data_IF_651167562449
#
_entry.id   IF_651167562449
#
_cell.length_a   1.000
_cell.length_b   1.000
_cell.length_c   1.000
_cell.angle_alpha   90.00
_cell.angle_beta   90.00
_cell.angle_gamma   90.00
#
_symmetry.space_group_name_H-M   'P 1'
#
loop_
_entity.id
_entity.type
_entity.pdbx_description
1 polymer ?
#
# COMPACT_ATOMS: atom_id res chain seq x y z
N UNK A 1 73.10 14.13 -41.54
CA UNK A 1 73.32 15.51 -40.08
C UNK A 1 72.04 15.08 -39.46
N UNK A 2 71.92 14.38 -38.46
CA UNK A 2 72.46 14.73 -37.02
C UNK A 2 71.30 15.82 -36.59
N UNK A 3 70.40 16.38 -35.86
CA UNK A 3 69.90 15.95 -34.49
C UNK A 3 68.50 15.34 -34.28
N UNK A 4 67.70 13.95 -33.85
CA UNK A 4 68.54 13.43 -32.47
C UNK A 4 67.43 14.00 -31.09
N UNK A 5 66.28 13.64 -30.91
CA UNK A 5 65.97 13.12 -29.83
C UNK A 5 64.04 12.88 -29.60
N UNK A 6 63.71 11.79 -29.69
CA UNK A 6 63.61 10.94 -28.01
C UNK A 6 62.68 10.74 -27.12
N UNK A 7 61.91 9.48 -27.40
CA UNK A 7 60.91 10.16 -26.28
C UNK A 7 59.57 9.18 -26.58
N UNK A 8 59.66 7.72 -27.34
CA UNK A 8 59.34 6.74 -26.75
C UNK A 8 57.97 6.44 -25.94
N UNK A 9 57.24 5.56 -25.73
CA UNK A 9 56.14 4.66 -25.13
C UNK A 9 56.06 3.59 -26.26
N UNK A 10 56.48 2.31 -25.91
CA UNK A 10 56.40 1.10 -26.41
C UNK A 10 55.41 -0.17 -26.19
N UNK A 11 55.01 -0.76 -27.35
CA UNK A 11 54.32 -1.82 -27.36
C UNK A 11 54.26 -2.96 -27.02
N UNK A 12 54.30 -4.13 -26.06
CA UNK A 12 54.43 -5.27 -25.98
C UNK A 12 53.02 -5.63 -25.19
N UNK A 13 52.35 -6.50 -25.94
CA UNK A 13 52.49 -8.00 -26.06
C UNK A 13 52.07 -8.47 -24.79
N UNK A 14 51.02 -9.65 -25.82
CA UNK A 14 50.03 -10.61 -24.75
C UNK A 14 50.52 -11.69 -24.43
N UNK A 15 51.23 -12.14 -22.52
CA UNK A 15 51.67 -12.94 -22.72
C UNK A 15 50.96 -14.02 -21.01
N UNK A 16 50.01 -14.97 -21.32
CA UNK A 16 49.49 -15.69 -20.47
C UNK A 16 50.76 -16.66 -19.44
N UNK A 17 50.41 -15.82 -18.17
CA UNK A 17 50.67 -16.72 -17.08
C UNK A 17 50.11 -17.70 -16.13
N UNK A 18 49.44 -18.62 -16.79
CA UNK A 18 48.69 -19.57 -14.56
C UNK A 18 49.88 -19.47 -13.85
N UNK A 19 49.33 -19.06 -12.68
CA UNK A 19 50.25 -18.94 -11.43
C UNK A 19 48.82 -19.14 -10.42
N UNK A 20 48.37 -19.77 -10.31
CA UNK A 20 47.83 -20.27 -8.87
C UNK A 20 48.84 -19.72 -7.43
N UNK A 21 47.73 -18.61 -7.09
CA UNK A 21 47.40 -17.90 -5.60
C UNK A 21 46.14 -18.10 -5.01
N UNK A 22 46.01 -19.18 -4.16
CA UNK A 22 44.83 -19.06 -3.88
C UNK A 22 44.17 -18.20 -2.61
N UNK A 23 43.57 -16.92 -2.65
CA UNK A 23 42.68 -16.69 -1.89
C UNK A 23 41.11 -16.75 -1.96
N UNK A 24 41.01 -17.93 -1.24
CA UNK A 24 39.81 -18.62 -0.76
C UNK A 24 39.41 -17.72 0.00
N UNK A 25 38.64 -16.94 -0.73
CA UNK A 25 37.29 -15.96 -0.22
C UNK A 25 36.28 -16.77 0.52
N UNK A 26 36.32 -17.56 2.14
CA UNK A 26 35.85 -18.26 2.90
C UNK A 26 34.44 -17.04 3.41
N UNK A 27 33.89 -16.47 2.78
CA UNK A 27 32.87 -15.91 2.86
C UNK A 27 31.98 -16.94 4.29
N UNK A 28 32.09 -17.45 5.06
CA UNK A 28 31.83 -17.59 5.97
C UNK A 28 29.99 -16.93 6.07
N UNK A 29 29.26 -18.33 5.39
CA UNK A 29 27.86 -18.63 5.49
C UNK A 29 27.79 -18.67 7.49
N UNK A 30 27.70 -17.71 8.37
CA UNK A 30 27.44 -17.60 9.06
C UNK A 30 26.58 -17.12 9.86
N UNK A 31 25.93 -16.12 9.15
CA UNK A 31 24.78 -15.09 9.71
C UNK A 31 23.47 -15.19 10.18
N UNK A 32 23.03 -16.31 8.85
CA UNK A 32 21.78 -17.23 9.03
C UNK A 32 21.35 -17.81 10.23
N UNK A 33 22.66 -18.45 10.75
CA UNK A 33 22.33 -19.41 12.09
C UNK A 33 22.49 -17.95 13.63
N UNK A 34 23.22 -17.11 13.56
CA UNK A 34 23.38 -16.39 14.05
C UNK A 34 21.78 -15.37 14.25
N UNK A 35 21.35 -15.25 13.11
CA UNK A 35 20.20 -14.13 13.00
C UNK A 35 18.95 -14.99 13.87
N UNK A 36 18.76 -16.45 13.12
CA UNK A 36 17.87 -17.11 13.78
C UNK A 36 18.10 -17.66 15.29
N UNK A 37 19.35 -17.82 15.73
CA UNK A 37 19.36 -17.56 17.02
C UNK A 37 19.18 -16.07 17.97
N UNK A 38 19.58 -15.34 17.59
CA UNK A 38 18.89 -14.10 18.29
C UNK A 38 17.32 -14.29 18.22
N UNK A 39 16.84 -14.18 16.90
CA UNK A 39 15.01 -14.04 17.26
C UNK A 39 14.99 -15.16 17.89
N UNK A 40 15.15 -16.15 18.13
CA UNK A 40 14.62 -17.48 18.81
C UNK A 40 15.23 -16.98 20.57
N UNK A 41 15.94 -16.27 20.63
CA UNK A 41 16.51 -15.78 21.99
C UNK A 41 15.14 -14.60 21.93
N UNK A 42 14.99 -13.59 21.10
CA UNK A 42 13.96 -12.34 21.73
C UNK A 42 12.87 -13.04 21.55
N UNK A 43 12.47 -14.11 20.67
CA UNK A 43 10.70 -14.89 20.72
C UNK A 43 10.64 -15.59 22.65
N UNK A 44 11.96 -16.28 22.97
CA UNK A 44 11.50 -17.07 24.38
C UNK A 44 11.62 -15.58 25.73
N UNK A 45 12.17 -14.38 25.34
CA UNK A 45 12.17 -13.70 26.47
C UNK A 45 10.94 -12.92 26.29
N UNK A 46 10.14 -12.63 25.46
CA UNK A 46 8.88 -12.05 25.01
C UNK A 46 7.50 -13.28 25.72
N UNK A 47 8.14 -14.63 25.28
CA UNK A 47 6.93 -15.40 25.79
C UNK A 47 7.64 -15.68 27.67
N UNK A 48 8.42 -15.69 28.22
CA UNK A 48 9.08 -15.19 29.53
C UNK A 48 8.24 -14.30 30.37
N UNK A 49 8.39 -13.12 29.09
CA UNK A 49 7.62 -11.97 29.85
C UNK A 49 6.49 -11.74 29.96
N UNK A 50 5.56 -12.67 29.08
CA UNK A 50 4.46 -12.54 29.01
C UNK A 50 3.57 -13.72 30.00
N UNK A 51 4.27 -14.98 29.91
CA UNK A 51 4.40 -16.02 31.64
C UNK A 51 4.87 -15.06 32.88
N UNK A 52 5.24 -14.27 33.23
CA UNK A 52 5.30 -13.01 34.42
C UNK A 52 4.12 -12.20 34.42
N UNK A 53 3.87 -11.87 33.09
CA UNK A 53 2.64 -10.77 33.36
C UNK A 53 1.24 -11.57 33.44
N UNK A 54 0.74 -13.13 33.45
CA UNK A 54 0.52 -13.92 33.14
C UNK A 54 0.14 -14.17 34.95
N UNK A 55 1.31 -14.54 35.35
CA UNK A 55 1.72 -14.76 37.18
C UNK A 55 1.12 -13.27 37.73
N UNK A 56 1.50 -12.48 37.23
CA UNK A 56 1.33 -11.43 38.10
C UNK A 56 -0.31 -10.89 38.30
N UNK A 57 -1.33 -11.46 36.86
CA UNK A 57 -2.56 -10.95 36.72
C UNK A 57 -3.09 -12.38 37.31
N UNK A 58 -2.78 -13.34 37.62
CA UNK A 58 -3.39 -14.46 38.30
C UNK A 58 -3.16 -14.29 40.18
N UNK A 59 -1.99 -13.41 40.33
CA UNK A 59 -1.26 -13.36 41.85
C UNK A 59 -2.65 -11.95 42.42
N UNK A 60 -2.76 -11.20 41.54
CA UNK A 60 -4.08 -10.31 41.40
C UNK A 60 -5.45 -10.80 41.86
N UNK A 61 -5.60 -11.83 40.55
CA UNK A 61 -7.19 -12.11 40.81
C UNK A 61 -7.40 -13.18 41.89
N UNK A 62 -5.98 -13.76 42.52
CA UNK A 62 -5.88 -14.92 43.52
C UNK A 62 -6.29 -13.67 44.79
N UNK A 63 -5.71 -12.89 44.79
CA UNK A 63 -5.73 -11.57 45.86
C UNK A 63 -6.86 -11.15 46.18
N UNK A 64 -7.16 -10.63 45.42
CA UNK A 64 -8.98 -10.46 44.91
C UNK A 64 -10.16 -11.12 45.19
N UNK A 65 -9.76 -12.30 45.20
CA UNK A 65 -10.99 -13.53 45.36
C UNK A 65 -10.63 -14.17 47.22
N UNK A 66 -9.46 -13.84 47.25
CA UNK A 66 -9.28 -13.95 49.31
C UNK A 66 -9.96 -13.37 49.77
N UNK A 67 -10.05 -11.92 49.42
CA UNK A 67 -10.63 -11.37 49.82
C UNK A 67 -12.45 -11.03 49.65
N UNK A 68 -12.83 -11.89 49.01
CA UNK A 68 -14.01 -11.54 48.78
C UNK A 68 -14.44 -13.32 49.85
N UNK A 69 -13.73 -13.58 50.27
CA UNK A 69 -14.34 -14.64 51.11
C UNK A 69 -13.86 -14.49 52.94
N UNK A 70 -13.63 -13.33 53.05
CA UNK A 70 -13.40 -13.10 54.30
C UNK A 70 -14.13 -12.07 55.07
N UNK A 71 -15.17 -11.50 54.13
CA UNK A 71 -16.08 -10.47 54.27
C UNK A 71 -17.54 -11.58 55.46
N UNK A 72 -16.88 -10.96 56.97
CA UNK A 72 -17.93 -11.52 57.76
C UNK A 72 -19.39 -10.94 57.68
N UNK A 73 -20.29 -11.24 57.31
CA UNK A 73 -21.86 -10.65 57.26
C UNK A 73 -21.82 -10.43 58.72
N UNK A 74 -22.43 -9.03 59.33
CA UNK A 74 -22.98 -8.47 60.30
C UNK A 74 -24.69 -8.47 60.20
N UNK A 75 -24.71 -9.89 61.48
CA UNK A 75 -25.98 -9.50 61.60
C UNK A 75 -26.54 -8.84 62.95
N UNK A 76 -27.77 -7.66 63.01
CA UNK A 76 -27.99 -6.96 63.94
C UNK A 76 -29.67 -7.04 64.70
N UNK A 77 -28.93 -8.07 66.06
CA UNK A 77 -30.71 -8.19 67.00
C UNK A 77 -29.82 -6.94 68.13
N UNK A 78 -31.23 -6.22 68.32
CA UNK A 78 -31.67 -5.74 69.41
C UNK A 78 -32.96 -5.46 69.75
N UNK A 79 -33.46 -5.41 71.25
CA UNK A 79 -35.15 -5.89 71.41
C UNK A 79 -34.97 -4.37 72.19
N UNK A 80 -36.53 -4.13 72.03
CA UNK A 80 -37.53 -3.58 73.42
C UNK A 80 -37.19 -1.84 73.28
N UNK A 81 -38.48 -1.04 73.60
CA UNK A 81 -39.64 -1.60 74.42
C UNK A 81 -40.83 -0.82 73.45
N UNK A 82 -42.16 -1.46 74.46
CA UNK A 82 -43.50 -1.39 73.88
C UNK A 82 -43.94 -0.25 75.87
N UNK A 83 -45.14 0.25 75.97
CA UNK A 83 -46.29 0.73 74.74
C UNK A 83 -46.51 2.33 75.21
N UNK A 84 -47.46 3.26 75.30
CA UNK A 84 -49.17 3.78 75.35
C UNK A 84 -49.97 4.54 74.46
N UNK A 85 -50.75 4.09 73.75
CA UNK A 85 -51.91 5.15 73.66
C UNK A 85 -52.56 6.49 73.42
N UNK A 86 -52.82 6.68 72.61
CA UNK A 86 -53.68 7.96 72.91
C UNK A 86 -53.71 9.09 71.22
N UNK A 87 -54.95 9.02 70.68
CA UNK A 87 -55.67 10.24 69.67
C UNK A 87 -55.05 11.09 69.20
N UNK A 88 -55.35 11.37 67.88
CA UNK A 88 -55.78 12.86 67.13
C UNK A 88 -54.54 13.72 67.11
N UNK A 89 -54.79 14.00 65.50
CA UNK A 89 -54.34 15.37 65.05
C UNK A 89 -53.59 16.16 65.30
N UNK A 90 -52.20 16.34 64.09
CA UNK A 90 -51.72 17.83 64.09
C UNK A 90 -50.11 17.49 63.06
N UNK A 91 -50.02 17.74 62.05
CA UNK A 91 -48.97 18.04 61.35
C UNK A 91 -47.79 17.68 61.70
N UNK A 92 -46.79 17.06 60.07
CA UNK A 92 -45.86 16.76 60.23
C UNK A 92 -44.73 17.49 59.59
N UNK A 93 -43.77 17.52 60.61
CA UNK A 93 -42.36 17.31 59.96
C UNK A 93 -41.52 16.28 59.87
N UNK A 94 -40.48 16.74 58.83
CA UNK A 94 -39.91 15.65 58.39
C UNK A 94 -38.35 15.27 59.06
N UNK A 95 -38.44 14.35 58.72
CA UNK A 95 -36.85 13.24 59.85
C UNK A 95 -35.97 13.95 59.88
N UNK A 96 -35.28 13.93 60.85
CA UNK A 96 -33.56 13.44 60.88
C UNK A 96 -33.27 13.00 62.09
N UNK A 97 -32.34 11.72 62.29
CA UNK A 97 -31.34 11.09 62.69
C UNK A 97 -31.33 9.72 62.44
N UNK A 98 -30.17 8.63 63.17
CA UNK A 98 -29.14 9.14 63.11
C UNK A 98 -28.25 8.40 62.26
N UNK A 99 -26.69 9.45 62.62
CA UNK A 99 -25.01 8.69 61.95
C UNK A 99 -24.74 7.48 62.66
N UNK A 100 -24.82 6.42 61.71
CA UNK A 100 -23.76 5.23 62.20
C UNK A 100 -22.32 6.11 61.90
N UNK A 101 -21.50 6.23 62.80
CA UNK A 101 -20.21 6.26 63.11
C UNK A 101 -19.90 4.92 63.26
N UNK A 102 -19.41 4.07 62.24
CA UNK A 102 -18.48 3.10 62.58
C UNK A 102 -16.99 3.53 61.36
N UNK A 103 -15.93 4.04 62.12
CA UNK A 103 -14.35 3.55 61.98
C UNK A 103 -13.94 2.21 61.33
N UNK A 104 -13.81 2.03 60.47
CA UNK A 104 -13.37 1.10 59.52
C UNK A 104 -11.99 1.90 58.67
N UNK A 105 -11.10 1.68 59.89
CA UNK A 105 -9.16 1.92 59.48
C UNK A 105 -9.20 1.23 58.42
N UNK A 106 -8.83 1.07 56.94
CA UNK A 106 -8.62 0.69 56.15
C UNK A 106 -7.15 1.82 55.09
N UNK A 107 -6.50 2.19 55.80
CA UNK A 107 -5.23 3.45 56.17
C UNK A 107 -4.41 1.79 55.96
N UNK A 108 -4.02 1.20 54.77
CA UNK A 108 -2.80 0.39 54.35
C UNK A 108 -2.88 0.39 53.61
N UNK A 109 -1.92 1.01 52.63
CA UNK A 109 -1.09 1.25 51.71
C UNK A 109 -1.70 1.61 50.20
N UNK A 110 -2.01 3.34 50.44
CA UNK A 110 -1.92 4.27 49.22
C UNK A 110 -0.73 4.68 48.16
N UNK A 111 0.10 4.10 49.18
CA UNK A 111 1.34 4.11 48.46
C UNK A 111 2.33 3.78 47.35
N UNK A 112 1.80 2.63 47.29
CA UNK A 112 2.07 1.45 46.27
C UNK A 112 1.49 1.83 44.68
N UNK A 113 0.56 2.66 44.13
CA UNK A 113 -0.04 2.49 43.18
C UNK A 113 0.59 3.39 42.46
N UNK A 114 0.74 4.60 42.97
CA UNK A 114 1.98 5.52 42.54
C UNK A 114 2.75 5.55 41.61
N UNK A 115 3.75 5.32 42.12
CA UNK A 115 5.30 4.51 41.74
C UNK A 115 5.44 4.02 40.83
N UNK A 116 4.07 2.44 40.18
CA UNK A 116 4.33 1.64 39.34
C UNK A 116 3.47 2.44 38.22
N UNK A 117 2.47 3.04 38.40
CA UNK A 117 1.94 4.16 37.20
C UNK A 117 2.77 4.83 36.64
N UNK A 118 3.93 6.25 37.47
CA UNK A 118 4.23 6.63 37.35
C UNK A 118 5.75 5.64 36.72
N UNK A 119 6.45 4.97 37.39
CA UNK A 119 6.99 4.22 36.35
C UNK A 119 6.87 3.62 34.67
N UNK A 120 5.46 3.41 34.77
CA UNK A 120 4.63 2.65 33.49
C UNK A 120 4.66 4.41 32.47
N UNK A 121 4.17 5.21 33.09
CA UNK A 121 4.46 6.79 32.13
C UNK A 121 5.31 6.85 31.54
N UNK A 122 6.31 6.76 32.50
CA UNK A 122 7.73 7.36 31.78
C UNK A 122 8.33 5.99 30.95
N UNK A 123 8.32 5.11 31.55
CA UNK A 123 8.73 3.62 30.22
C UNK A 123 8.31 3.78 28.91
N UNK A 124 6.39 4.25 28.85
CA UNK A 124 6.45 4.73 27.43
C UNK A 124 6.33 5.78 27.08
N UNK A 125 6.77 6.77 27.26
CA UNK A 125 7.48 8.09 26.79
C UNK A 125 8.79 7.80 26.33
N UNK A 126 9.75 7.08 27.41
CA UNK A 126 11.46 6.43 27.03
C UNK A 126 11.11 5.54 25.72
N UNK A 127 10.27 4.90 25.18
CA UNK A 127 9.90 4.08 24.01
C UNK A 127 9.51 5.11 22.90
N UNK A 128 8.62 6.06 23.25
CA UNK A 128 8.50 6.44 21.93
C UNK A 128 9.48 7.64 21.70
N UNK A 129 10.47 8.08 22.41
CA UNK A 129 11.57 9.09 22.12
C UNK A 129 12.84 8.05 21.35
N UNK A 130 12.68 6.91 21.78
CA UNK A 130 13.81 5.28 21.30
C UNK A 130 13.30 5.56 19.46
N UNK A 131 11.64 5.47 19.19
CA UNK A 131 10.94 4.98 18.23
C UNK A 131 11.64 6.57 17.21
N UNK A 132 11.41 7.81 17.44
CA UNK A 132 11.53 8.90 16.76
C UNK A 132 13.00 9.13 16.87
N UNK A 133 14.08 8.44 17.95
CA UNK A 133 15.46 8.37 17.38
C UNK A 133 15.70 7.65 16.05
N UNK A 134 14.98 6.40 15.56
CA UNK A 134 15.21 5.49 14.71
C UNK A 134 14.72 5.97 13.48
N UNK A 135 13.95 6.78 13.53
CA UNK A 135 13.62 7.58 12.54
C UNK A 135 14.11 8.11 11.56
N UNK A 136 15.58 8.89 13.00
CA UNK A 136 16.29 9.88 12.18
C UNK A 136 17.86 9.13 11.37
N UNK A 137 17.82 7.78 11.76
CA UNK A 137 18.76 6.98 11.29
C UNK A 137 18.93 6.62 9.43
N UNK A 138 17.35 6.61 9.47
CA UNK A 138 17.25 5.41 7.66
C UNK A 138 17.44 6.84 7.01
N UNK A 139 18.09 6.86 6.53
CA UNK A 139 18.84 8.31 5.40
C UNK A 139 19.79 7.73 4.22
N UNK A 140 19.42 6.12 3.80
CA UNK A 140 19.61 5.59 3.03
C UNK A 140 18.47 4.31 2.17
N UNK A 141 17.94 4.48 0.92
CA UNK A 141 17.51 3.55 -0.21
C UNK A 141 16.26 4.16 0.10
N UNK A 142 15.88 4.24 -0.99
CA UNK A 142 14.39 5.25 -1.62
C UNK A 142 13.09 4.67 -1.27
N UNK A 143 12.94 3.35 -1.36
CA UNK A 143 11.90 2.20 -1.72
C UNK A 143 11.39 1.66 -0.36
N UNK A 144 12.49 0.60 0.37
CA UNK A 144 12.32 0.36 1.59
C UNK A 144 11.58 1.49 2.63
N UNK A 145 12.42 2.51 2.50
CA UNK A 145 12.27 3.67 3.47
C UNK A 145 10.89 4.26 3.87
N UNK A 146 10.61 4.40 2.74
CA UNK A 146 9.10 5.29 2.47
C UNK A 146 7.96 4.41 3.13
N UNK A 147 8.13 3.17 2.80
CA UNK A 147 7.20 2.13 3.83
C UNK A 147 7.24 2.02 5.11
N UNK A 148 7.97 1.46 5.78
CA UNK A 148 8.95 1.66 7.05
C UNK A 148 8.46 3.28 7.96
N UNK A 149 8.40 3.89 7.22
CA UNK A 149 8.14 5.20 7.44
C UNK A 149 6.64 5.56 7.88
N UNK A 150 6.17 5.24 6.96
CA UNK A 150 4.51 5.35 7.16
C UNK A 150 3.85 4.36 8.35
N UNK A 151 4.47 3.18 7.75
CA UNK A 151 4.36 2.23 8.41
C UNK A 151 4.56 2.68 10.40
N UNK A 152 5.42 3.51 10.51
CA UNK A 152 5.96 3.93 11.84
C UNK A 152 5.16 5.01 12.50
N UNK A 153 4.74 6.03 11.48
CA UNK A 153 4.00 7.24 11.81
C UNK A 153 2.80 6.37 11.88
N UNK A 154 1.94 5.87 11.52
CA UNK A 154 0.56 5.05 12.26
C UNK A 154 0.50 4.25 13.37
N UNK A 155 1.36 3.56 13.21
CA UNK A 155 1.87 2.93 14.70
C UNK A 155 2.04 3.79 15.98
N UNK A 156 2.65 5.36 15.53
CA UNK A 156 3.31 6.43 16.69
C UNK A 156 1.50 6.76 16.57
N UNK A 157 1.00 6.99 15.99
CA UNK A 157 -0.24 8.13 15.87
C UNK A 157 -1.72 6.62 16.67
N UNK A 158 -1.67 5.42 16.24
CA UNK A 158 -1.62 4.85 16.91
C UNK A 158 -1.57 4.10 18.84
N UNK A 159 -0.20 4.09 18.87
CA UNK A 159 0.15 4.54 20.07
C UNK A 159 -0.43 5.10 20.98
N UNK A 160 -0.23 6.78 20.65
CA UNK A 160 -0.36 7.83 21.02
C UNK A 160 -1.38 7.71 21.45
N UNK A 161 -2.88 7.62 20.77
CA UNK A 161 -4.26 7.48 20.82
C UNK A 161 -4.86 6.73 22.12
N UNK A 162 -4.18 5.15 21.85
CA UNK A 162 -4.13 4.40 22.89
C UNK A 162 -3.80 4.79 24.24
N UNK A 163 -2.37 5.96 24.27
CA UNK A 163 -2.26 5.87 25.73
C UNK A 163 -3.00 7.30 26.23
N UNK A 164 -3.68 7.85 25.45
CA UNK A 164 -4.42 9.04 25.83
C UNK A 164 -5.71 8.17 26.50
N UNK A 165 -6.39 7.14 25.67
CA UNK A 165 -7.56 6.73 26.26
C UNK A 165 -7.11 5.81 27.53
N UNK A 166 -6.26 5.33 27.72
CA UNK A 166 -5.69 4.49 28.74
C UNK A 166 -5.44 5.51 30.02
N UNK A 167 -5.20 6.88 29.54
CA UNK A 167 -5.00 8.03 31.03
C UNK A 167 -6.46 8.17 31.69
N UNK A 168 -7.17 8.33 30.30
CA UNK A 168 -9.03 8.41 30.75
C UNK A 168 -9.70 7.49 31.56
N UNK A 169 -9.07 6.70 31.20
CA UNK A 169 -9.68 5.07 32.36
C UNK A 169 -8.83 4.85 33.84
N UNK A 170 -7.88 5.22 33.30
CA UNK A 170 -6.76 5.29 34.92
C UNK A 170 -7.43 6.84 35.88
N UNK A 171 -7.26 7.68 35.36
CA UNK A 171 -8.29 8.49 36.11
C UNK A 171 -9.23 8.76 36.29
N UNK A 172 -10.57 7.72 35.42
CA UNK A 172 -11.80 7.54 35.78
C UNK A 172 -11.83 6.30 37.08
N UNK A 173 -11.06 5.11 37.00
CA UNK A 173 -10.80 4.52 38.29
C UNK A 173 -10.04 4.73 39.62
N UNK A 174 -9.30 6.14 39.51
CA UNK A 174 -8.58 6.64 40.40
C UNK A 174 -9.99 7.74 41.09
N UNK A 175 -10.62 7.89 40.26
CA UNK A 175 -11.97 8.56 41.30
C UNK A 175 -12.98 7.79 41.73
N UNK A 176 -12.87 6.44 41.44
CA UNK A 176 -13.97 5.58 41.89
C UNK A 176 -13.38 5.26 43.24
N UNK A 177 -12.09 5.02 43.46
CA UNK A 177 -11.44 5.12 45.01
C UNK A 177 -11.38 5.95 45.96
N UNK A 178 -12.11 7.20 45.63
CA UNK A 178 -11.81 8.21 46.64
C UNK A 178 -13.05 9.20 46.96
N UNK A 179 -14.36 8.58 46.61
CA UNK A 179 -15.71 9.18 47.46
C UNK A 179 -16.47 8.11 47.87
N UNK A 180 -16.86 8.40 49.05
CA UNK A 180 -18.33 7.23 49.77
C UNK A 180 -19.36 8.04 49.18
N UNK A 181 -20.19 7.11 47.94
CA UNK A 181 -21.47 7.49 47.49
C UNK A 181 -21.85 6.57 46.51
N UNK A 182 -23.20 6.35 46.66
CA UNK A 182 -24.17 5.49 46.00
C UNK A 182 -24.00 4.56 44.81
N UNK A 183 -24.36 3.45 44.58
CA UNK A 183 -24.34 2.24 43.87
C UNK A 183 -24.39 2.52 42.50
N UNK A 184 -25.84 3.44 42.09
CA UNK A 184 -25.82 3.95 40.65
C UNK A 184 -25.12 4.72 39.90
N UNK A 185 -24.07 5.80 41.15
CA UNK A 185 -22.73 6.40 40.08
C UNK A 185 -21.69 5.40 39.89
N UNK A 186 -21.39 4.44 40.71
CA UNK A 186 -20.35 3.33 40.72
C UNK A 186 -20.92 2.66 39.44
N UNK A 187 -21.92 2.25 39.27
CA UNK A 187 -22.62 1.95 37.75
C UNK A 187 -22.45 2.63 36.05
N UNK A 188 -22.71 3.51 36.76
CA UNK A 188 -22.86 4.73 35.38
C UNK A 188 -21.26 4.61 34.89
N UNK A 189 -20.41 5.08 36.10
CA UNK A 189 -18.66 4.88 35.41
C UNK A 189 -18.63 3.65 35.05
N UNK A 190 -18.68 2.58 35.64
CA UNK A 190 -18.37 1.39 35.08
C UNK A 190 -19.03 1.15 33.70
N UNK A 191 -20.74 1.79 33.54
CA UNK A 191 -20.55 1.40 32.36
C UNK A 191 -20.26 2.36 31.32
N UNK A 192 -19.37 3.24 31.55
CA UNK A 192 -19.09 4.36 30.73
C UNK A 192 -17.27 3.75 30.75
N UNK A 193 -16.74 2.90 31.05
CA UNK A 193 -15.66 2.23 31.27
C UNK A 193 -15.79 1.05 30.66
N UNK A 194 -16.83 0.43 30.75
CA UNK A 194 -17.12 -0.78 30.06
C UNK A 194 -17.23 -0.39 27.93
N UNK A 195 -17.90 0.65 28.31
CA UNK A 195 -18.25 0.92 26.57
C UNK A 195 -17.02 1.80 26.04
N UNK A 196 -15.79 2.22 26.97
CA UNK A 196 -14.51 2.84 26.62
C UNK A 196 -13.99 1.43 25.96
N UNK A 197 -13.91 0.15 27.00
CA UNK A 197 -12.97 -0.76 26.81
C UNK A 197 -13.58 -1.47 25.39
N UNK A 198 -14.51 -1.35 25.23
CA UNK A 198 -15.55 -2.03 24.03
C UNK A 198 -14.96 -1.19 22.71
N UNK A 199 -14.70 0.05 23.21
CA UNK A 199 -14.29 1.13 22.11
C UNK A 199 -12.68 0.67 21.93
N UNK A 200 -11.98 0.20 22.73
CA UNK A 200 -10.21 0.23 22.81
C UNK A 200 -10.62 -1.35 22.50
N UNK A 201 -11.27 -2.55 22.45
CA UNK A 201 -11.50 -3.90 22.23
C UNK A 201 -11.48 -4.26 20.41
N UNK A 202 -12.39 -2.96 19.76
CA UNK A 202 -13.07 -2.58 18.63
C UNK A 202 -11.32 -1.71 17.69
N UNK A 203 -10.83 -1.23 18.86
CA UNK A 203 -9.99 -0.44 17.90
C UNK A 203 -8.92 -1.67 18.01
N UNK A 204 -8.55 -2.00 18.93
CA UNK A 204 -7.74 -3.39 19.21
C UNK A 204 -8.02 -4.53 18.47
N UNK A 205 -9.24 -4.48 17.87
CA UNK A 205 -9.54 -5.55 16.78
C UNK A 205 -10.01 -4.95 15.38
N UNK A 206 -9.91 -3.77 14.81
CA UNK A 206 -9.26 -2.96 13.78
C UNK A 206 -7.99 -2.43 14.14
N UNK A 207 -7.20 -2.50 14.96
CA UNK A 207 -5.76 -2.64 14.73
C UNK A 207 -5.87 -4.55 14.55
N UNK A 208 -6.40 -4.77 13.16
CA UNK A 208 -6.04 -5.11 12.39
C UNK A 208 -4.62 -4.41 11.82
N UNK A 209 -4.01 -4.82 12.68
CA UNK A 209 -2.50 -4.82 11.67
C UNK A 209 -2.69 -5.90 10.82
N UNK A 210 -3.06 -6.00 9.44
CA UNK A 210 -2.52 -7.61 8.52
C UNK A 210 -1.62 -7.93 8.95
N UNK A 211 -1.10 -7.96 9.93
CA UNK A 211 -0.36 -9.62 10.36
C UNK A 211 -1.04 -10.54 9.66
N UNK A 212 -0.79 -10.57 7.96
CA UNK A 212 -1.75 -11.55 7.49
C UNK A 212 -1.55 -13.04 8.12
N UNK A 213 -2.21 -13.31 9.12
CA UNK A 213 -2.08 -14.77 9.62
C UNK A 213 -1.79 -15.61 8.50
N UNK A 214 -0.62 -16.09 8.33
CA UNK A 214 -0.08 -16.79 7.43
C UNK A 214 -1.02 -17.19 6.19
N UNK A 215 -1.89 -16.02 5.44
CA UNK A 215 -3.30 -16.18 4.75
C UNK A 215 -2.10 -16.95 3.23
N UNK A 216 -1.60 -18.08 3.55
CA UNK A 216 -1.37 -18.75 2.31
C UNK A 216 -2.11 -18.99 1.09
N UNK A 217 -2.53 -17.89 0.98
CA UNK A 217 -3.71 -17.58 -0.48
C UNK A 217 -2.49 -17.23 -1.20
N UNK A 218 -2.71 -18.15 -2.65
CA UNK A 218 -1.49 -17.79 -3.78
C UNK A 218 -2.14 -16.59 -4.45
N UNK A 219 -3.30 -15.98 -4.46
CA UNK A 219 -3.12 -14.87 -4.67
C UNK A 219 -4.56 -13.76 -4.19
N UNK A 220 -4.64 -12.28 -4.47
CA UNK A 220 -5.65 -11.85 -3.63
C UNK A 220 -7.51 -12.30 -4.26
N UNK A 221 -7.45 -13.23 -5.33
CA UNK A 221 -8.91 -13.94 -5.35
C UNK A 221 -8.78 -15.10 -4.42
N UNK A 222 -7.92 -15.80 -4.02
CA UNK A 222 -7.93 -16.89 -2.77
C UNK A 222 -8.35 -16.35 -1.71
N UNK A 223 -8.09 -15.28 -1.47
CA UNK A 223 -8.36 -14.74 -0.03
C UNK A 223 -9.37 -13.93 -0.11
N UNK A 224 -9.64 -13.18 -1.39
CA UNK A 224 -11.37 -12.80 -1.32
C UNK A 224 -12.33 -13.99 -1.21
N UNK A 225 -12.25 -14.78 -1.71
CA UNK A 225 -12.79 -16.07 -1.90
C UNK A 225 -13.05 -16.92 -0.42
N UNK A 226 -12.12 -17.10 0.29
CA UNK A 226 -11.88 -17.54 1.70
C UNK A 226 -12.71 -16.52 2.77
N UNK A 227 -12.43 -15.66 2.76
CA UNK A 227 -12.19 -14.45 3.46
C UNK A 227 -13.58 -13.75 2.87
N UNK A 228 -14.96 -13.36 2.37
CA UNK A 228 -15.52 -12.35 1.51
C UNK A 228 -15.57 -11.13 2.30
N UNK A 229 -14.95 -10.79 3.10
CA UNK A 229 -15.27 -9.94 4.22
C UNK A 229 -14.23 -8.91 4.14
N UNK A 230 -12.85 -9.50 3.72
CA UNK A 230 -11.96 -8.79 3.37
C UNK A 230 -11.74 -7.57 2.45
N UNK A 231 -11.38 -6.64 3.39
CA UNK A 231 -11.21 -5.52 2.82
C UNK A 231 -10.04 -4.74 1.71
N UNK A 232 -10.02 -3.98 0.70
CA UNK A 232 -8.77 -3.60 -0.28
C UNK A 232 -7.90 -3.19 0.51
N UNK A 233 -6.55 -3.44 0.52
CA UNK A 233 -4.98 -3.22 1.29
C UNK A 233 -4.31 -4.07 0.67
N UNK A 234 -2.77 -3.81 1.44
CA UNK A 234 -1.83 -4.57 0.98
C UNK A 234 -2.05 -5.90 1.84
N UNK A 235 -1.46 -6.78 0.98
CA UNK A 235 -1.51 -8.73 1.46
C UNK A 235 0.03 -8.60 1.23
N UNK A 236 0.33 -9.73 2.19
CA UNK A 236 1.59 -10.82 2.28
C UNK A 236 1.08 -12.04 1.52
N UNK A 237 1.53 -12.29 -0.30
CA UNK A 237 1.38 -13.41 -1.33
C UNK A 237 2.44 -13.61 -1.99
N UNK A 238 2.63 -14.98 -1.57
CA UNK A 238 3.97 -15.34 -2.23
C UNK A 238 5.73 -14.68 -1.39
N UNK A 239 5.63 -14.55 -0.55
CA UNK A 239 6.43 -13.38 0.27
C UNK A 239 6.82 -12.12 0.20
N UNK A 240 5.52 -11.44 -1.49
CA UNK A 240 5.89 -10.18 -1.28
C UNK A 240 4.42 -9.26 -0.79
N UNK A 241 4.28 -8.27 -0.48
CA UNK A 241 3.80 -7.08 -0.75
C UNK A 241 2.98 -6.73 -1.79
N UNK A 242 1.76 -6.67 -1.73
CA UNK A 242 0.87 -7.03 -2.81
C UNK A 242 -0.71 -6.39 -2.41
N UNK A 243 -0.61 -5.02 -3.32
CA UNK A 243 -2.03 -4.55 -2.55
C UNK A 243 -3.50 -5.32 -3.58
N UNK A 244 -4.38 -5.76 -2.53
CA UNK A 244 -5.36 -6.46 -3.26
C UNK A 244 -6.46 -5.47 -3.31
N UNK A 245 -7.39 -5.14 -4.17
CA UNK A 245 -8.63 -4.34 -4.22
C UNK A 245 -9.71 -5.67 -4.22
N UNK A 246 -10.22 -5.48 -2.96
CA UNK A 246 -11.14 -6.27 -2.77
C UNK A 246 -12.16 -6.14 -2.69
N UNK A 247 -12.99 -4.46 -2.89
CA UNK A 247 -14.07 -4.21 -2.22
C UNK A 247 -14.59 -3.72 -3.99
N UNK A 248 -13.74 -3.24 -4.79
CA UNK A 248 -14.33 -2.53 -6.17
C UNK A 248 -14.21 -3.63 -7.39
N UNK A 249 -15.72 -3.83 -7.92
CA UNK A 249 -15.69 -3.91 -9.25
C UNK A 249 -14.45 -3.40 -10.43
N UNK A 250 -13.74 -4.52 -10.94
CA UNK A 250 -12.87 -4.38 -11.76
C UNK A 250 -13.13 -4.90 -13.04
N UNK A 251 -13.01 -3.77 -14.61
CA UNK A 251 -13.37 -4.64 -15.34
C UNK A 251 -15.09 -5.70 -15.62
N UNK A 252 -15.96 -5.15 -14.65
CA UNK A 252 -17.03 -6.32 -14.96
C UNK A 252 -16.71 -7.55 -13.93
N UNK A 253 -16.09 -7.30 -12.86
CA UNK A 253 -15.34 -9.10 -11.83
C UNK A 253 -15.30 -8.25 -10.48
N UNK A 254 -15.93 -8.71 -9.64
CA UNK A 254 -16.00 -8.72 -8.45
C UNK A 254 -14.62 -8.31 -7.55
N UNK A 255 -14.02 -7.81 -6.54
CA UNK A 255 -12.59 -7.98 -5.75
C UNK A 255 -12.09 -9.40 -5.74
N UNK A 256 -10.66 -9.17 -5.42
CA UNK A 256 -9.72 -10.45 -5.57
C UNK A 256 -8.83 -9.58 -6.40
N UNK A 257 -8.93 -8.51 -7.31
CA UNK A 257 -7.80 -8.42 -8.32
C UNK A 257 -6.40 -8.24 -7.36
N UNK A 258 -5.36 -8.67 -8.12
CA UNK A 258 -3.87 -8.44 -7.29
C UNK A 258 -3.13 -6.63 -8.11
N UNK A 259 -2.78 -5.88 -7.98
CA UNK A 259 -2.12 -4.84 -8.35
C UNK A 259 -0.82 -5.37 -8.84
N UNK A 260 -0.01 -5.49 -9.81
CA UNK A 260 1.00 -5.77 -10.10
C UNK A 260 1.96 -4.53 -10.74
N UNK A 261 1.33 -3.50 -11.24
CA UNK A 261 1.69 -2.12 -11.75
C UNK A 261 0.86 -1.27 -11.57
N UNK A 262 1.84 -0.20 -10.91
CA UNK A 262 1.19 1.02 -10.57
C UNK A 262 1.82 2.42 -10.84
N UNK A 263 0.95 3.76 -11.62
CA UNK A 263 2.38 4.48 -11.45
C UNK A 263 1.20 5.81 -11.97
N UNK A 264 1.30 6.70 -11.05
CA UNK A 264 0.71 7.92 -11.13
C UNK A 264 1.44 9.50 -10.89
N UNK A 265 1.61 9.68 -11.91
CA UNK A 265 2.65 11.21 -11.93
C UNK A 265 2.01 12.54 -11.43
N UNK A 266 0.53 12.35 -11.03
CA UNK A 266 0.06 13.46 -10.48
C UNK A 266 0.66 13.39 -8.91
N UNK A 267 0.82 12.73 -8.65
CA UNK A 267 1.47 12.07 -7.13
C UNK A 267 3.18 12.55 -7.06
N UNK A 268 3.14 14.41 -6.77
CA UNK A 268 4.85 14.59 -7.19
C UNK A 268 5.78 13.44 -6.41
N UNK A 269 5.32 12.59 -5.26
CA UNK A 269 6.24 11.76 -4.87
C UNK A 269 6.76 10.89 -5.69
N UNK A 270 6.33 10.63 -6.85
CA UNK A 270 6.19 9.67 -7.60
C UNK A 270 7.41 10.22 -8.72
N UNK A 271 8.04 9.28 -9.03
CA UNK A 271 9.42 9.36 -10.16
C UNK A 271 9.14 8.49 -11.32
N UNK A 272 9.72 8.75 -12.53
CA UNK A 272 9.99 7.93 -13.69
C UNK A 272 10.23 6.70 -12.94
N UNK A 273 10.31 5.65 -13.61
CA UNK A 273 10.74 4.16 -13.39
C UNK A 273 11.92 4.45 -14.26
N UNK A 274 13.10 3.17 -14.01
CA UNK A 274 13.87 3.09 -14.52
C UNK A 274 13.96 2.65 -15.95
N UNK A 275 14.98 3.49 -16.88
CA UNK A 275 14.75 3.63 -17.87
C UNK A 275 13.91 4.51 -18.90
N UNK A 276 12.90 5.46 -18.23
CA UNK A 276 12.70 6.29 -18.60
C UNK A 276 12.70 7.84 -18.32
N UNK A 277 12.33 8.66 -19.34
CA UNK A 277 12.79 10.04 -18.61
C UNK A 277 11.86 10.67 -18.13
N UNK A 278 11.60 11.83 -17.44
CA UNK A 278 10.75 12.67 -17.13
C UNK A 278 10.44 13.40 -17.95
N UNK A 279 9.33 14.11 -18.20
CA UNK A 279 8.44 14.95 -19.03
C UNK A 279 7.77 15.87 -17.86
N UNK A 280 7.97 16.94 -18.05
CA UNK A 280 7.75 18.26 -16.80
C UNK A 280 7.28 19.38 -17.31
N UNK A 281 6.31 19.47 -18.02
CA UNK A 281 6.11 20.64 -18.90
C UNK A 281 4.48 20.84 -18.92
N UNK A 282 4.15 22.27 -19.46
CA UNK A 282 2.55 22.41 -19.30
C UNK A 282 1.93 21.68 -18.05
N UNK A 283 2.62 21.90 -16.70
CA UNK A 283 2.17 21.75 -15.68
C UNK A 283 1.46 20.08 -15.41
N UNK A 284 2.38 19.20 -16.35
CA UNK A 284 2.12 17.44 -15.72
C UNK A 284 3.46 17.09 -15.83
N UNK A 285 3.30 15.96 -15.27
CA UNK A 285 4.43 15.02 -15.56
C UNK A 285 4.45 13.68 -15.65
N UNK A 286 4.97 13.38 -16.71
CA UNK A 286 4.78 12.31 -17.72
C UNK A 286 6.23 11.06 -17.55
N UNK A 287 5.93 10.29 -18.27
CA UNK A 287 7.67 9.28 -18.29
C UNK A 287 7.20 8.57 -20.12
N UNK A 288 8.67 9.13 -20.46
CA UNK A 288 8.58 9.11 -21.78
C UNK A 288 9.74 7.88 -21.67
N UNK A 289 10.09 8.21 -23.22
CA UNK A 289 11.54 6.68 -23.79
C UNK A 289 12.60 7.49 -23.76
N UNK A 290 13.84 7.48 -23.29
CA UNK A 290 15.21 8.22 -23.13
C UNK A 290 15.48 8.53 -24.33
N UNK A 291 16.13 10.14 -24.74
CA UNK A 291 16.23 10.61 -25.84
C UNK A 291 17.16 10.15 -26.54
N UNK A 292 16.41 9.60 -27.35
CA UNK A 292 17.24 9.02 -29.01
C UNK A 292 16.55 9.75 -30.39
N UNK A 293 17.63 9.52 -31.14
CA UNK A 293 17.41 9.74 -32.17
C UNK A 293 16.85 8.83 -33.88
N UNK A 294 16.23 7.69 -32.75
CA UNK A 294 16.16 6.25 -33.31
C UNK A 294 14.89 5.59 -32.72
N UNK A 295 14.17 5.71 -34.24
CA UNK A 295 13.09 3.92 -33.24
C UNK A 295 13.92 3.10 -32.22
N UNK A 296 12.40 3.02 -31.13
CA UNK A 296 12.39 1.86 -30.50
C UNK A 296 11.54 1.97 -29.58
N UNK A 297 11.88 0.92 -28.84
CA UNK A 297 10.83 0.76 -27.38
C UNK A 297 11.83 1.02 -26.28
N UNK A 298 11.49 1.65 -25.21
CA UNK A 298 11.69 0.98 -23.61
C UNK A 298 10.62 0.46 -22.74
N UNK A 299 11.03 -0.56 -22.29
CA UNK A 299 10.54 -1.13 -21.48
C UNK A 299 11.26 -1.64 -19.81
N UNK A 300 9.61 -1.70 -19.56
CA UNK A 300 9.61 -2.03 -18.03
C UNK A 300 9.13 -3.52 -17.41
N UNK A 301 9.33 -4.31 -16.96
CA UNK A 301 8.62 -5.78 -16.78
C UNK A 301 7.92 -5.42 -14.88
N UNK A 302 7.11 -6.09 -15.50
CA UNK A 302 5.81 -6.16 -14.17
C UNK A 302 6.11 -7.40 -13.12
N UNK A 303 6.32 -8.13 -12.36
CA UNK A 303 6.50 -9.45 -11.76
C UNK A 303 5.22 -9.43 -11.44
N UNK A 304 4.71 -10.68 -12.01
CA UNK A 304 3.33 -11.63 -11.56
C UNK A 304 4.00 -11.79 -10.25
N UNK A 305 4.84 -12.17 -9.40
CA UNK A 305 5.42 -12.33 -8.05
C UNK A 305 4.47 -13.92 -7.76
N UNK A 306 4.66 -14.84 -8.73
CA UNK A 306 4.00 -16.09 -9.17
C UNK A 306 3.05 -16.33 -8.87
N UNK A 307 1.84 -15.14 -8.77
CA UNK A 307 0.87 -15.23 -8.83
C UNK A 307 0.21 -15.59 -9.90
N UNK A 308 -0.45 -16.80 -10.21
CA UNK A 308 -1.19 -17.27 -11.39
C UNK A 308 -2.07 -16.61 -11.74
N UNK A 309 -2.63 -16.30 -12.88
CA UNK A 309 -3.78 -15.37 -13.46
C UNK A 309 -4.26 -15.69 -14.65
N UNK A 310 -5.89 -15.40 -14.88
CA UNK A 310 -6.38 -15.72 -16.00
C UNK A 310 -7.20 -14.46 -16.41
N UNK A 311 -7.09 -13.88 -15.51
CA UNK A 311 -7.55 -12.10 -16.49
C UNK A 311 -6.60 -10.86 -15.74
N UNK A 312 -6.07 -10.18 -17.06
CA UNK A 312 -5.71 -8.53 -16.90
C UNK A 312 -6.78 -7.79 -16.93
N UNK A 313 -6.64 -6.80 -15.67
CA UNK A 313 -7.66 -5.43 -15.89
C UNK A 313 -6.47 -4.24 -15.48
N UNK A 314 -6.64 -3.46 -16.64
CA UNK A 314 -6.14 -1.75 -16.28
C UNK A 314 -6.65 -0.89 -16.72
N UNK A 315 -5.56 0.49 -16.65
CA UNK A 315 -5.62 1.87 -17.24
C UNK A 315 -4.69 2.08 -17.69
N UNK A 316 -4.32 2.85 -18.54
CA UNK A 316 -2.81 3.58 -18.80
C UNK A 316 -3.59 4.84 -19.68
N UNK A 317 -2.74 5.96 -19.25
CA UNK A 317 -3.10 7.42 -20.01
C UNK A 317 -1.90 7.93 -19.69
N UNK A 318 -2.00 8.48 -21.21
CA UNK A 318 -0.75 9.31 -21.14
C UNK A 318 -0.72 10.78 -22.49
N UNK A 319 0.27 10.94 -22.50
CA UNK A 319 0.01 12.17 -23.88
C UNK A 319 0.96 12.15 -25.34
N UNK A 320 0.54 12.75 -25.83
CA UNK A 320 1.12 13.00 -27.52
C UNK A 320 2.35 13.71 -27.32
N UNK A 321 3.44 13.20 -27.61
CA UNK A 321 4.59 14.34 -28.22
C UNK A 321 4.56 14.52 -29.35
N UNK A 322 4.83 15.24 -30.10
CA UNK A 322 5.18 15.27 -31.76
C UNK A 322 4.33 14.82 -32.39
N UNK A 323 4.83 14.60 -33.61
CA UNK A 323 3.68 13.27 -34.63
C UNK A 323 3.69 12.26 -34.72
N UNK A 324 3.31 11.64 -33.50
CA UNK A 324 3.14 9.65 -33.13
C UNK A 324 2.02 9.78 -34.81
N UNK A 325 2.59 8.30 -35.38
CA UNK A 325 2.23 8.15 -36.50
C UNK A 325 1.28 6.88 -36.40
N UNK A 326 0.47 6.58 -34.86
CA UNK A 326 -0.07 5.39 -34.47
C UNK A 326 0.64 4.17 -35.05
N UNK A 327 0.75 3.32 -36.31
CA UNK A 327 0.51 2.11 -36.74
C UNK A 327 1.06 1.85 -38.15
N UNK A 328 1.79 3.17 -38.49
CA UNK A 328 1.99 3.79 -39.78
C UNK A 328 3.18 2.96 -40.67
N UNK A 329 2.83 2.13 -41.81
CA UNK A 329 4.13 0.88 -42.49
C UNK A 329 5.32 1.78 -42.95
N UNK A 330 5.48 2.88 -42.66
CA UNK A 330 6.67 3.62 -43.71
C UNK A 330 7.62 4.46 -43.11
N UNK A 331 8.31 4.60 -42.07
CA UNK A 331 9.33 4.61 -41.33
C UNK A 331 10.07 4.04 -40.44
N UNK A 332 9.91 2.92 -40.93
CA UNK A 332 10.86 1.24 -40.52
C UNK A 332 11.50 0.26 -41.19
N UNK A 333 11.97 -0.45 -41.16
CA UNK A 333 12.56 -1.76 -41.48
C UNK A 333 11.34 -2.24 -42.19
N UNK A 334 11.25 -2.76 -43.08
CA UNK A 334 9.91 -3.59 -44.36
C UNK A 334 9.48 -4.66 -42.71
N UNK A 335 8.45 -4.59 -42.38
CA UNK A 335 7.10 -5.29 -41.85
C UNK A 335 7.48 -5.24 -40.06
N UNK A 336 8.28 -4.41 -39.70
CA UNK A 336 8.43 -3.94 -38.25
C UNK A 336 6.56 -4.25 -38.01
N UNK A 337 5.90 -3.34 -37.96
CA UNK A 337 4.31 -3.39 -38.11
C UNK A 337 4.01 -5.05 -37.80
N UNK A 338 4.33 -6.12 -38.37
CA UNK A 338 3.81 -7.08 -38.53
C UNK A 338 4.47 -8.34 -37.21
N UNK A 339 5.52 -7.45 -36.44
CA UNK A 339 6.75 -8.13 -35.66
C UNK A 339 6.44 -7.64 -34.20
N UNK A 340 5.77 -8.72 -33.27
CA UNK A 340 5.11 -7.93 -31.69
C UNK A 340 6.51 -8.09 -31.17
N UNK A 341 7.79 -8.10 -31.49
CA UNK A 341 9.00 -8.10 -31.01
C UNK A 341 9.68 -6.58 -31.25
N UNK A 342 8.87 -5.97 -32.46
CA UNK A 342 9.36 -4.29 -32.60
C UNK A 342 8.63 -3.52 -32.32
N UNK A 343 8.94 -2.31 -32.49
CA UNK A 343 7.73 -1.08 -32.08
C UNK A 343 7.11 -1.16 -33.56
N UNK A 344 5.92 -2.04 -33.29
CA UNK A 344 4.59 -2.33 -33.94
C UNK A 344 3.72 -0.90 -34.33
N UNK A 345 3.85 -0.35 -33.29
CA UNK A 345 2.85 0.94 -33.04
C UNK A 345 3.67 1.99 -31.66
N UNK A 346 2.92 3.42 -32.12
CA UNK A 346 3.06 4.31 -31.17
C UNK A 346 2.29 4.10 -30.51
N UNK A 347 3.01 4.43 -28.82
CA UNK A 347 2.27 4.34 -27.48
C UNK A 347 2.86 3.23 -26.81
N UNK A 348 1.72 2.55 -25.90
CA UNK A 348 2.51 1.60 -25.16
C UNK A 348 1.65 0.22 -25.53
N UNK A 349 2.75 -0.55 -25.66
CA UNK A 349 2.53 -1.45 -25.63
C UNK A 349 2.58 -3.23 -24.50
N UNK A 350 1.74 -3.41 -24.15
CA UNK A 350 1.55 -4.45 -23.17
C UNK A 350 1.73 -5.99 -23.81
N UNK A 351 2.86 -6.56 -23.00
CA UNK A 351 2.64 -8.20 -23.66
C UNK A 351 3.08 -9.06 -22.32
N UNK A 352 3.32 -10.08 -22.41
CA UNK A 352 3.74 -11.11 -21.58
C UNK A 352 4.54 -12.36 -21.78
N UNK A 353 5.07 -12.86 -21.49
CA UNK A 353 5.67 -14.64 -21.21
C UNK A 353 6.86 -14.12 -22.76
N UNK A 354 7.27 -15.39 -22.50
CA UNK A 354 8.62 -15.70 -23.46
C UNK A 354 8.27 -17.10 -24.36
N UNK A 355 7.77 -17.13 -25.75
CA UNK A 355 7.58 -15.92 -26.67
C UNK A 355 6.98 -15.24 -26.26
N UNK A 356 7.02 -13.86 -26.61
CA UNK A 356 6.23 -12.28 -26.58
C UNK A 356 4.65 -12.96 -27.05
N UNK A 357 3.49 -12.82 -25.80
CA UNK A 357 2.27 -12.75 -26.39
C UNK A 357 1.53 -11.69 -26.19
N UNK A 358 0.56 -10.95 -26.79
CA UNK A 358 0.31 -9.77 -26.94
C UNK A 358 -1.34 -9.63 -25.90
N UNK A 359 -1.19 -9.02 -24.79
CA UNK A 359 -2.56 -8.28 -24.15
C UNK A 359 -2.98 -7.18 -24.74
N UNK A 360 -2.53 -6.44 -24.91
CA UNK A 360 -3.29 -4.99 -24.98
C UNK A 360 -2.18 -3.97 -25.77
N UNK A 361 -3.07 -2.44 -26.85
CA UNK A 361 -2.06 -2.13 -27.56
C UNK A 361 -2.62 -0.80 -27.23
N UNK A 362 -2.02 0.44 -26.51
CA UNK A 362 -2.42 2.09 -26.33
C UNK A 362 -1.65 2.64 -27.72
N UNK A 363 -2.33 2.89 -28.65
CA UNK A 363 -2.03 3.28 -29.62
C UNK A 363 -2.07 5.50 -29.78
N UNK A 364 -1.43 6.17 -29.87
CA UNK A 364 -1.23 7.36 -30.52
C UNK A 364 -1.33 7.65 -31.96
N UNK A 365 -2.72 8.44 -32.03
CA UNK A 365 -2.61 9.12 -33.17
C UNK A 365 -1.94 10.26 -34.10
N UNK A 366 -2.13 10.66 -34.93
CA UNK A 366 -1.41 12.21 -35.46
C UNK A 366 -2.10 13.39 -35.29
N UNK A 367 -3.09 12.69 -35.40
CA UNK A 367 -4.38 14.20 -35.31
C UNK A 367 -5.93 13.54 -35.03
N UNK A 368 -6.59 14.55 -34.39
CA UNK A 368 -7.97 14.08 -34.22
C UNK A 368 -8.97 14.99 -35.25
N UNK A 369 -8.27 15.33 -35.97
CA UNK A 369 -9.11 17.01 -36.82
C UNK A 369 -9.12 17.19 -38.31
N UNK A 370 -7.63 16.14 -38.90
CA UNK A 370 -7.50 15.94 -40.36
C UNK A 370 -7.33 14.62 -40.63
N UNK A 371 -7.08 15.06 -41.99
CA UNK A 371 -7.05 13.56 -42.95
C UNK A 371 -6.10 13.64 -44.27
N UNK A 372 -5.52 14.29 -43.60
CA UNK A 372 -3.57 15.19 -44.66
C UNK A 372 -3.20 13.29 -44.52
N UNK A 373 -3.14 13.21 -43.40
CA UNK A 373 -1.82 12.20 -42.73
C UNK A 373 -2.70 11.12 -42.68
N UNK A 374 -3.86 10.65 -43.42
CA UNK A 374 -5.46 9.68 -42.68
C UNK A 374 -4.03 8.50 -42.19
N UNK A 375 -3.43 7.71 -42.55
CA UNK A 375 -2.59 6.65 -42.47
C UNK A 375 -2.03 6.30 -40.88
N UNK A 376 -1.67 7.81 -40.77
CA UNK A 376 -0.45 8.25 -39.10
C UNK A 376 -1.98 8.38 -38.02
N UNK A 377 -3.24 8.18 -38.43
CA UNK A 377 -4.73 8.43 -37.85
C UNK A 377 -4.71 7.41 -37.21
N UNK A 378 -5.09 7.27 -35.80
CA UNK A 378 -5.90 5.88 -35.45
C UNK A 378 -7.25 4.94 -36.40
N UNK A 379 -5.89 4.02 -36.28
CA UNK A 379 -6.79 2.88 -37.39
C UNK A 379 -8.70 2.60 -37.22
N UNK A 380 -9.24 3.20 -36.32
CA UNK A 380 -10.45 3.30 -35.74
C UNK A 380 -11.07 4.26 -36.06
N UNK A 381 -10.22 5.60 -36.81
CA UNK A 381 -10.72 6.68 -37.32
C UNK A 381 -11.50 6.54 -38.63
N UNK A 382 -12.24 7.67 -38.56
CA UNK A 382 -13.15 7.72 -40.14
C UNK A 382 -11.77 8.25 -41.02
N UNK A 383 -12.54 7.19 -43.01
CA UNK A 383 -11.36 7.17 -44.00
C UNK A 383 -10.00 6.92 -43.41
N UNK A 384 -9.31 6.40 -42.49
CA UNK A 384 -8.07 5.67 -42.50
C UNK A 384 -7.94 4.19 -42.65
N UNK A 385 -7.28 4.00 -43.65
CA UNK A 385 -7.30 3.07 -44.18
C UNK A 385 -6.42 1.39 -43.44
N UNK A 386 -5.16 1.98 -42.62
CA UNK A 386 -4.73 1.32 -42.30
C UNK A 386 -5.04 0.45 -40.64
N UNK A 387 -4.54 -0.91 -40.74
CA UNK A 387 -5.24 -1.82 -39.78
C UNK A 387 -3.85 -2.28 -38.90
N UNK A 388 -4.68 -2.25 -37.22
CA UNK A 388 -3.67 -2.85 -36.52
C UNK A 388 -2.74 -4.14 -36.57
N UNK A 389 -1.73 -5.21 -35.97
CA UNK A 389 -1.53 -6.57 -36.94
C UNK A 389 -2.07 -7.33 -36.34
N UNK A 390 -2.63 -8.50 -36.90
CA UNK A 390 -3.63 -9.49 -36.47
C UNK A 390 -3.16 -9.80 -35.09
N UNK A 391 -2.39 -9.73 -34.86
CA UNK A 391 -1.85 -10.54 -32.89
C UNK A 391 -2.73 -9.36 -32.22
N UNK A 392 -2.68 -8.14 -32.45
CA UNK A 392 -3.68 -7.21 -31.88
C UNK A 392 -5.25 -7.19 -31.80
N UNK A 393 -5.36 -7.47 -32.83
CA UNK A 393 -7.07 -8.29 -33.29
C UNK A 393 -7.82 -6.39 -32.42
N UNK A 394 -8.82 -7.00 -31.93
CA UNK A 394 -9.90 -5.41 -31.33
C UNK A 394 -9.25 -5.09 -30.03
N UNK A 395 -7.70 -5.77 -29.03
CA UNK A 395 -7.41 -5.66 -27.62
C UNK A 395 -6.58 -4.04 -27.90
N UNK A 396 -7.00 -3.31 -28.35
CA UNK A 396 -6.64 -2.08 -28.37
C UNK A 396 -7.63 -0.60 -28.40
N UNK A 397 -6.65 0.28 -27.54
CA UNK A 397 -7.46 1.54 -28.02
C UNK A 397 -6.45 2.57 -28.98
N UNK A 398 -7.11 3.43 -29.34
CA UNK A 398 -6.40 4.50 -30.04
C UNK A 398 -7.37 5.84 -29.87
N UNK A 399 -6.48 6.65 -29.19
CA UNK A 399 -6.46 8.38 -29.54
C UNK A 399 -5.48 9.52 -29.77
N UNK A 400 -5.77 10.66 -30.28
CA UNK A 400 -4.73 11.47 -30.98
C UNK A 400 -4.75 13.04 -29.26
N UNK A 401 -3.86 13.35 -29.47
CA UNK A 401 -3.81 14.53 -27.85
C UNK A 401 -4.02 15.74 -29.03
N UNK A 402 -3.36 15.87 -30.40
CA UNK A 402 -3.45 16.63 -31.33
C UNK A 402 -4.66 17.02 -31.73
N UNK A 403 -5.05 18.25 -31.45
CA UNK A 403 -6.58 18.79 -31.70
C UNK A 403 -6.31 19.75 -33.02
N UNK A 404 -5.06 20.08 -33.47
CA UNK A 404 -4.61 20.59 -34.92
C UNK A 404 -4.26 19.93 -36.01
N UNK A 405 -4.52 20.44 -37.12
CA UNK A 405 -4.44 19.83 -38.34
C UNK A 405 -2.41 19.54 -38.79
N UNK A 406 -2.21 20.39 -37.95
CA UNK A 406 -0.62 19.77 -37.97
C UNK A 406 -0.13 19.43 -36.59
N UNK A 407 0.95 19.22 -36.39
CA UNK A 407 1.42 18.74 -35.37
C UNK A 407 2.97 19.81 -34.79
N UNK A 408 3.13 19.43 -33.90
CA UNK A 408 4.50 20.67 -33.40
C UNK A 408 5.11 19.75 -32.33
N UNK A 409 6.54 19.74 -32.08
CA UNK A 409 7.52 19.43 -30.99
C UNK A 409 7.14 19.62 -29.74
N UNK A 410 5.88 19.30 -29.55
CA UNK A 410 5.89 20.06 -28.03
C UNK A 410 4.94 18.36 -27.18
N UNK A 411 4.48 18.46 -26.06
CA UNK A 411 3.79 17.70 -25.16
C UNK A 411 2.10 18.30 -24.97
N UNK A 412 1.75 17.57 -26.22
CA UNK A 412 0.02 18.00 -25.87
C UNK A 412 -0.56 17.86 -24.63
N UNK A 413 -0.86 18.40 -23.62
CA UNK A 413 -1.10 18.32 -22.04
C UNK A 413 -2.70 18.62 -22.19
N UNK A 414 -3.57 19.11 -22.96
CA UNK A 414 -4.60 19.34 -22.69
C UNK A 414 -5.80 17.95 -23.27
N UNK A 415 -5.12 17.53 -23.77
CA UNK A 415 -5.72 15.93 -24.48
C UNK A 415 -5.15 15.08 -23.77
N UNK A 416 -5.81 13.94 -23.18
CA UNK A 416 -4.90 13.18 -22.43
C UNK A 416 -5.10 11.67 -23.29
N UNK A 417 -4.09 10.85 -23.46
CA UNK A 417 -4.45 9.74 -24.40
C UNK A 417 -4.98 8.47 -23.62
N UNK A 418 -5.74 7.97 -24.22
CA UNK A 418 -6.49 6.96 -23.97
C UNK A 418 -7.27 6.75 -22.92
N UNK A 419 -8.05 7.91 -23.10
CA UNK A 419 -9.19 8.17 -21.67
C UNK A 419 -10.20 7.99 -22.13
N UNK A 420 -10.42 8.73 -23.38
CA UNK A 420 -11.78 8.36 -24.57
C UNK A 420 -12.58 9.90 -24.45
N UNK A 421 -11.98 10.77 -24.05
CA UNK A 421 -12.70 11.61 -24.19
C UNK A 421 -12.04 12.80 -24.78
N UNK A 422 -12.66 13.76 -24.80
CA UNK A 422 -11.98 15.43 -25.94
C UNK A 422 -12.29 14.98 -27.61
N UNK A 423 -12.05 13.66 -27.78
CA UNK A 423 -12.03 12.78 -28.95
C UNK A 423 -13.02 14.43 -30.55
N UNK A 424 -11.96 14.37 -31.39
CA UNK A 424 -12.51 14.61 -32.15
C UNK A 424 -13.42 13.95 -33.38
N UNK A 425 -13.67 14.85 -34.40
CA UNK A 425 -14.41 14.56 -35.42
C UNK A 425 -14.01 12.79 -36.19
N UNK A 426 -12.73 12.63 -36.53
CA UNK A 426 -12.42 12.00 -37.44
C UNK A 426 -12.24 10.40 -36.23
N UNK A 427 -11.98 10.52 -34.97
CA UNK A 427 -11.52 9.60 -34.13
C UNK A 427 -12.35 9.46 -33.16
N UNK A 428 -13.98 9.86 -32.95
CA UNK A 428 -14.86 9.65 -32.56
C UNK A 428 -15.14 8.10 -32.56
N UNK A 429 -15.39 7.46 -33.37
CA UNK A 429 -15.35 6.00 -33.29
C UNK A 429 -14.57 5.17 -32.37
N UNK A 430 -13.06 5.53 -32.19
CA UNK A 430 -12.34 5.09 -31.59
C UNK A 430 -12.29 5.31 -30.32
N UNK A 431 -13.22 6.19 -29.46
CA UNK A 431 -13.31 6.69 -28.59
C UNK A 431 -14.81 6.55 -27.90
N UNK A 432 -15.78 5.68 -28.72
CA UNK A 432 -17.20 5.43 -28.36
C UNK A 432 -16.79 3.37 -27.94
N UNK A 433 -15.74 2.86 -27.95
CA UNK A 433 -15.44 1.56 -27.36
C UNK A 433 -15.34 1.82 -25.56
N UNK A 434 -16.47 0.12 -25.68
CA UNK A 434 -17.01 0.02 -24.22
C UNK A 434 -15.62 0.01 -23.20
N UNK A 435 -15.93 0.61 -21.84
CA UNK A 435 -14.93 0.31 -20.88
C UNK A 435 -13.49 0.89 -21.21
N UNK A 436 -13.39 1.68 -22.20
CA UNK A 436 -13.02 2.82 -21.90
C UNK A 436 -12.53 3.90 -20.61
N UNK A 437 -11.56 3.74 -19.92
CA UNK A 437 -10.24 3.66 -20.00
C UNK A 437 -9.99 2.44 -18.99
N UNK A 438 -10.28 1.47 -18.96
CA UNK A 438 -10.20 0.16 -18.32
C UNK A 438 -10.36 -0.77 -19.67
N UNK A 439 -9.30 -1.31 -19.68
CA UNK A 439 -9.01 -2.85 -21.02
C UNK A 439 -8.87 -3.68 -19.72
N UNK A 440 -10.18 -4.92 -20.29
CA UNK A 440 -9.66 -6.10 -20.21
C UNK A 440 -9.45 -7.50 -20.98
N UNK A 441 -8.31 -7.88 -20.48
CA UNK A 441 -7.45 -9.20 -21.21
C UNK A 441 -8.17 -10.37 -20.35
N UNK A 442 -9.08 -11.36 -20.77
CA UNK A 442 -9.43 -12.59 -20.41
C UNK A 442 -9.01 -13.77 -20.64
N UNK A 443 -8.34 -14.81 -20.54
CA UNK A 443 -7.87 -15.86 -20.95
C UNK A 443 -8.81 -17.28 -20.72
N UNK A 444 -9.82 -16.91 -20.10
CA UNK A 444 -11.17 -18.05 -20.25
C UNK A 444 -10.61 -19.24 -18.81
N UNK A 445 -10.14 -20.63 -19.71
CA UNK A 445 -10.12 -21.52 -18.58
C UNK A 445 -8.45 -21.29 -18.15
N UNK A 446 -7.17 -20.56 -19.60
CA UNK A 446 -6.00 -20.77 -19.31
C UNK A 446 -5.86 -19.96 -18.36
N UNK A 447 -4.55 -20.21 -17.72
CA UNK A 447 -3.80 -19.38 -16.64
C UNK A 447 -2.44 -18.89 -16.30
N UNK A 448 -1.67 -18.47 -16.36
CA UNK A 448 -0.57 -17.95 -16.61
C UNK A 448 -0.15 -17.36 -15.47
N UNK A 449 1.70 -17.74 -15.07
CA UNK A 449 2.17 -16.52 -14.25
C UNK A 449 3.95 -15.81 -14.91
N UNK A 450 3.27 -15.62 -15.97
CA UNK A 450 4.73 -15.04 -16.87
C UNK A 450 4.22 -13.27 -16.25
N UNK A 451 4.92 -12.67 -16.47
CA UNK A 451 5.61 -11.16 -16.18
C UNK A 451 4.80 -10.29 -17.26
N UNK A 452 4.20 -9.22 -17.05
CA UNK A 452 4.15 -8.30 -18.23
C UNK A 452 4.91 -7.53 -18.19
N UNK A 453 5.11 -7.22 -19.81
CA UNK A 453 6.17 -6.73 -19.84
C UNK A 453 5.08 -5.03 -20.51
N UNK A 454 5.54 -3.55 -20.00
CA UNK A 454 5.22 -2.65 -20.96
C UNK A 454 6.37 -1.82 -21.61
N UNK A 455 5.69 -1.31 -22.81
CA UNK A 455 7.09 -0.96 -23.37
C UNK A 455 5.90 0.51 -23.99
N UNK A 456 7.07 1.35 -24.17
CA UNK A 456 6.57 2.81 -24.45
C UNK A 456 7.22 2.90 -26.22
N UNK A 457 7.11 2.86 -26.90
CA UNK A 457 7.26 2.88 -28.65
C UNK A 457 7.05 4.18 -29.41
N UNK A 458 7.86 4.05 -30.21
CA UNK A 458 7.82 5.07 -31.77
C UNK A 458 8.55 4.69 -32.76
N UNK A 459 8.25 4.66 -34.20
CA UNK A 459 8.98 4.67 -35.13
C UNK A 459 10.13 5.61 -35.36
N UNK A 460 10.14 6.04 -35.01
CA UNK A 460 11.15 7.50 -34.98
C UNK A 460 11.55 7.80 -33.70
N UNK A 461 12.78 8.80 -33.97
CA UNK A 461 13.34 9.61 -32.43
C UNK A 461 12.81 10.41 -31.64
N UNK A 462 12.57 10.42 -30.42
CA UNK A 462 12.23 11.09 -29.30
C UNK A 462 12.66 12.36 -29.17
N UNK A 463 12.86 13.24 -30.48
CA UNK A 463 12.91 14.71 -30.82
C UNK A 463 11.62 15.20 -31.42
N UNK A 464 11.19 14.21 -32.21
CA UNK A 464 9.75 14.05 -33.36
C UNK A 464 8.51 13.90 -32.83
N UNK A 465 8.49 12.24 -32.22
CA UNK A 465 7.77 11.71 -31.69
C UNK A 465 8.01 11.21 -30.09
N UNK A 466 6.94 10.83 -28.86
CA UNK A 466 6.87 10.00 -27.90
C UNK A 466 5.83 10.33 -27.46
N UNK A 467 5.60 9.15 -26.33
CA UNK A 467 4.15 8.56 -25.77
C UNK A 467 4.22 8.83 -24.53
N UNK A 468 4.44 9.82 -23.60
CA UNK A 468 4.93 9.57 -22.57
C UNK A 468 3.78 9.01 -21.65
N UNK A 469 4.25 8.66 -20.36
CA UNK A 469 3.01 7.68 -19.65
C UNK A 469 2.75 8.69 -18.46
N UNK A 470 2.01 9.15 -18.01
CA UNK A 470 1.41 9.98 -16.77
C UNK A 470 0.41 8.74 -15.74
N UNK A 471 -0.03 8.06 -16.48
CA UNK A 471 -1.07 6.38 -14.88
C UNK A 471 -0.78 5.45 -15.60
N UNK A 472 -0.33 4.16 -14.82
CA UNK A 472 -1.14 3.52 -15.24
C UNK A 472 -1.37 2.59 -13.66
N UNK A 473 -2.26 1.74 -13.60
CA UNK A 473 -2.82 0.82 -12.51
C UNK A 473 -3.21 -0.71 -13.60
N UNK A 474 -2.13 -1.66 -12.87
CA UNK A 474 -2.38 -2.94 -13.78
C UNK A 474 -2.72 -3.60 -12.58
N UNK A 475 -3.75 -5.12 -13.07
CA UNK A 475 -4.18 -5.81 -11.87
C UNK A 475 -4.27 -7.41 -12.83
N UNK A 476 -4.30 -8.01 -11.90
CA UNK A 476 -4.53 -9.88 -12.57
C UNK A 476 -4.98 -10.36 -11.68
N UNK A 477 -6.07 -11.25 -11.80
CA UNK A 477 -6.54 -12.19 -10.99
C UNK A 477 -6.51 -14.09 -11.31
#
# INVERSE_FOLDING_TARGET
MSHEKEGIYDETELQEYEGTHRYKITTSIGGQDTFTRILGIITAILQVIALLLLIVILSIVAGTLSRFNSIDVCESTAAGPTPTTGASVGTVPNITAPVCNVSCNCLGDSTWTGSQVETLVNGSLETGRKLNDLLSYTGLDGMRTMNITQTLKLILEGAQDSTIKLSSIINGLANVGSSQYNTNTALHNIYLITQEILSIQNSTLNISIPIAINSSGSSCSAIKSAQPDSTSGFYTINGYSVYCNMDQTLCGSAGGWSRIAYLDMSDSTQNCPSGFRLYNTGGVRACGRPISFSAGCSSIEFSSNGISYSQICGRVQGYQFGSTDAVHPTDGPAGHQNNIDSYYADGVLLTRGSPRQHVWTFIAGYTETSDINANSNCPCANGVTTSVPSFVGNDYYCESGNGGTYTSEILYTNDTLWDGQTCGNLERPCCLVSDIPWFHRSYGSNSYTDNIQMRVCGDEGTNNEDNPVGLYEIYVK
#
